data_IF_704276863980
#
_entry.id   IF_704276863980
#
_cell.length_a   1.000
_cell.length_b   1.000
_cell.length_c   1.000
_cell.angle_alpha   90.00
_cell.angle_beta   90.00
_cell.angle_gamma   90.00
#
_symmetry.space_group_name_H-M   'P 1'
#
loop_
_entity.id
_entity.type
_entity.pdbx_description
1 polymer ?
#
# COMPACT_ATOMS: atom_id res chain seq x y z
N UNK A 1 11.48 -21.14 -4.90
CA UNK A 1 11.91 -20.24 -4.62
C UNK A 1 10.12 -19.58 -5.09
N UNK A 2 10.04 -19.08 -3.97
CA UNK A 2 8.51 -18.47 -3.85
C UNK A 2 8.48 -17.35 -5.31
N UNK A 3 7.35 -17.49 -6.04
CA UNK A 3 7.34 -16.76 -7.17
C UNK A 3 6.95 -15.04 -7.08
N UNK A 4 7.64 -14.22 -7.59
CA UNK A 4 7.80 -12.99 -7.27
C UNK A 4 6.54 -11.76 -7.81
N UNK A 5 5.65 -11.25 -6.82
CA UNK A 5 4.46 -11.06 -6.55
C UNK A 5 4.25 -9.52 -7.66
N UNK A 6 2.81 -9.33 -8.43
CA UNK A 6 3.36 -7.79 -9.52
C UNK A 6 2.01 -7.50 -8.54
N UNK A 7 1.85 -6.01 -8.34
CA UNK A 7 0.44 -5.60 -8.01
C UNK A 7 0.25 -4.34 -8.07
N UNK A 8 -1.11 -3.64 -7.58
CA UNK A 8 -1.59 -2.25 -8.06
C UNK A 8 -1.84 -1.52 -6.65
N UNK A 9 -1.66 -0.31 -6.22
CA UNK A 9 -1.31 0.42 -5.31
C UNK A 9 -2.59 1.33 -5.59
N UNK A 10 -3.82 1.81 -5.05
CA UNK A 10 -4.07 3.24 -4.75
C UNK A 10 -4.71 3.64 -3.66
N UNK A 11 -5.10 5.68 -3.54
CA UNK A 11 -5.59 5.92 -2.54
C UNK A 11 -6.76 6.63 -2.96
N UNK A 12 -7.52 6.18 -3.96
CA UNK A 12 -8.91 6.66 -4.61
C UNK A 12 -8.86 8.24 -5.11
N UNK A 13 -7.73 8.96 -5.60
CA UNK A 13 -7.54 10.13 -5.39
C UNK A 13 -8.61 10.71 -6.16
N UNK A 14 -9.00 11.89 -6.20
CA UNK A 14 -10.18 13.15 -6.78
C UNK A 14 -9.47 14.25 -6.49
N UNK A 15 -8.64 14.62 -7.24
CA UNK A 15 -7.59 15.93 -7.57
C UNK A 15 -8.11 16.00 -8.78
N UNK A 16 -8.44 17.48 -9.03
CA UNK A 16 -8.84 18.33 -9.85
C UNK A 16 -8.01 17.89 -11.23
N UNK A 17 -8.22 18.42 -12.58
CA UNK A 17 -7.69 18.19 -13.46
C UNK A 17 -6.91 19.19 -13.42
N UNK A 18 -5.84 19.34 -13.81
CA UNK A 18 -4.85 20.59 -14.01
C UNK A 18 -5.22 21.39 -15.13
N UNK A 19 -6.19 21.03 -16.19
CA UNK A 19 -6.49 22.03 -17.45
C UNK A 19 -7.74 22.63 -17.04
N UNK A 20 -8.65 21.27 -16.60
CA UNK A 20 -10.45 21.81 -16.68
C UNK A 20 -10.87 21.98 -15.47
N UNK A 21 -10.18 21.69 -14.70
CA UNK A 21 -10.60 21.93 -13.29
C UNK A 21 -11.82 21.38 -12.26
N UNK A 22 -11.63 20.43 -13.15
CA UNK A 22 -12.84 19.39 -13.31
C UNK A 22 -12.47 18.08 -12.11
N UNK A 23 -13.31 17.57 -11.16
CA UNK A 23 -12.86 16.39 -10.54
C UNK A 23 -13.44 15.40 -10.40
N UNK A 24 -13.43 14.25 -10.39
CA UNK A 24 -14.39 13.33 -10.26
C UNK A 24 -14.84 13.04 -9.21
N UNK A 25 -16.43 12.52 -9.55
CA UNK A 25 -17.09 12.90 -7.73
C UNK A 25 -16.35 11.43 -7.28
N UNK A 26 -16.78 11.54 -5.54
CA UNK A 26 -16.07 10.31 -4.81
C UNK A 26 -17.03 9.08 -4.99
N UNK A 27 -18.14 9.13 -5.62
CA UNK A 27 -19.43 7.88 -5.98
C UNK A 27 -18.86 7.34 -7.12
N UNK A 28 -18.13 8.09 -8.34
CA UNK A 28 -17.37 7.87 -9.40
C UNK A 28 -16.42 7.31 -9.43
N UNK A 29 -15.48 8.00 -8.21
CA UNK A 29 -14.03 7.43 -8.07
C UNK A 29 -14.01 5.79 -7.48
N UNK A 30 -15.27 5.57 -6.32
CA UNK A 30 -15.01 4.31 -5.91
C UNK A 30 -15.48 3.15 -6.75
N UNK A 31 -16.46 3.37 -7.45
CA UNK A 31 -16.57 2.68 -8.43
C UNK A 31 -15.26 2.30 -10.05
N UNK A 32 -14.78 3.36 -10.17
CA UNK A 32 -13.77 3.38 -10.76
C UNK A 32 -12.74 1.99 -9.89
N UNK A 33 -12.27 2.57 -8.40
CA UNK A 33 -11.27 1.64 -8.34
C UNK A 33 -11.76 0.27 -7.90
N UNK A 34 -13.24 -0.50 -7.66
CA UNK A 34 -13.64 -1.42 -8.35
C UNK A 34 -13.26 -1.66 -9.51
N UNK A 35 -13.35 -1.41 -10.54
CA UNK A 35 -13.49 -1.61 -11.99
C UNK A 35 -11.49 -1.82 -12.28
N UNK A 36 -10.74 -1.21 -11.50
CA UNK A 36 -9.35 -1.34 -11.61
C UNK A 36 -8.77 -3.02 -10.87
N UNK A 37 -9.93 -2.53 -9.92
CA UNK A 37 -9.29 -4.09 -9.10
C UNK A 37 -9.82 -5.16 -9.70
N UNK A 38 -11.02 -5.51 -10.89
CA UNK A 38 -11.87 -6.35 -11.53
C UNK A 38 -10.74 -6.65 -12.67
N UNK A 39 -9.88 -5.52 -13.26
CA UNK A 39 -9.41 -5.30 -14.63
C UNK A 39 -7.66 -6.24 -14.36
N UNK A 40 -7.38 -5.82 -13.08
CA UNK A 40 -6.23 -6.31 -12.45
C UNK A 40 -5.67 -7.70 -11.78
N UNK A 41 -6.93 -8.29 -11.58
CA UNK A 41 -7.78 -9.56 -11.09
C UNK A 41 -7.57 -10.27 -12.85
N UNK A 42 -8.19 -9.67 -13.67
CA UNK A 42 -8.32 -10.22 -15.43
C UNK A 42 -7.05 -10.66 -15.52
N UNK A 43 -6.03 -9.97 -15.41
CA UNK A 43 -4.59 -9.52 -15.97
C UNK A 43 -4.40 -10.51 -15.34
N UNK A 44 -4.20 -11.40 -14.28
CA UNK A 44 -3.78 -12.15 -13.11
C UNK A 44 -2.38 -11.46 -12.49
N UNK A 45 -2.45 -10.39 -12.08
CA UNK A 45 -1.59 -9.86 -11.18
C UNK A 45 -2.45 -10.03 -9.16
N UNK A 46 -1.33 -9.96 -8.64
CA UNK A 46 -1.11 -10.82 -7.31
C UNK A 46 -1.48 -10.38 -6.63
N UNK A 47 -1.60 -8.79 -6.30
CA UNK A 47 -2.34 -8.06 -5.42
C UNK A 47 -2.61 -6.82 -5.50
N UNK A 48 -3.66 -5.84 -4.68
CA UNK A 48 -4.06 -4.81 -4.86
C UNK A 48 -4.30 -4.23 -4.01
N UNK A 49 -4.04 -3.08 -3.51
CA UNK A 49 -4.20 -2.56 -2.14
C UNK A 49 -4.91 -0.94 -2.40
N UNK A 50 -5.51 -0.52 -1.26
CA UNK A 50 -5.89 1.04 -1.27
C UNK A 50 -5.43 1.39 0.19
N UNK A 51 -5.26 2.38 0.04
CA UNK A 51 -4.96 3.22 1.40
C UNK A 51 -6.16 3.76 1.71
N UNK A 52 -5.92 3.67 3.27
CA UNK A 52 -6.91 4.58 3.90
C UNK A 52 -6.66 6.66 4.28
N UNK A 53 -7.13 7.36 3.88
CA UNK A 53 -7.43 8.55 3.63
C UNK A 53 -8.37 9.28 4.49
N UNK A 54 -8.55 10.27 4.93
CA UNK A 54 -9.59 11.72 5.72
C UNK A 54 -9.66 12.66 5.19
N UNK A 55 -9.20 12.84 3.93
CA UNK A 55 -9.00 13.97 3.52
C UNK A 55 -9.86 14.26 2.10
N UNK A 56 -10.00 15.33 1.65
CA UNK A 56 -10.86 15.66 0.59
C UNK A 56 -10.26 15.25 -0.79
N UNK A 57 -8.91 14.90 -0.70
CA UNK A 57 -8.60 14.35 -2.09
C UNK A 57 -8.28 13.02 -2.57
N UNK A 58 -9.11 12.59 -1.48
CA UNK A 58 -8.68 10.92 -1.68
C UNK A 58 -10.47 10.23 -1.06
N UNK A 59 -11.07 9.38 -2.41
CA UNK A 59 -12.38 8.70 -1.82
C UNK A 59 -12.15 7.80 -0.86
N UNK A 60 -11.13 6.92 -0.84
CA UNK A 60 -10.64 5.39 -0.18
C UNK A 60 -10.85 6.27 1.76
N UNK A 61 -11.65 6.41 2.63
CA UNK A 61 -11.74 6.70 4.22
C UNK A 61 -12.04 5.18 4.42
N UNK A 62 -12.93 4.16 4.12
CA UNK A 62 -12.96 3.01 4.26
C UNK A 62 -13.05 1.96 3.43
N UNK A 63 -11.60 1.45 3.31
CA UNK A 63 -10.86 0.56 1.93
C UNK A 63 -11.55 -0.98 2.30
N UNK A 64 -11.93 -1.51 3.29
CA UNK A 64 -12.13 -2.49 3.29
C UNK A 64 -13.79 -2.89 2.78
N UNK A 65 -14.68 -1.48 2.60
CA UNK A 65 -15.97 -1.40 1.90
C UNK A 65 -15.19 -1.63 0.65
N UNK A 66 -14.66 -1.08 0.02
CA UNK A 66 -14.04 -1.05 -1.27
C UNK A 66 -14.32 -2.51 -2.22
N UNK A 67 -12.86 -2.74 -0.67
CA UNK A 67 -12.53 -4.19 -1.29
C UNK A 67 -13.33 -5.31 -1.06
N UNK A 68 -14.62 -5.02 -0.46
CA UNK A 68 -15.10 -6.37 0.18
C UNK A 68 -16.45 -6.01 -1.56
N UNK A 69 -16.92 -5.01 -2.38
CA UNK A 69 -17.43 -5.27 -3.04
C UNK A 69 -16.48 -5.44 -4.15
N UNK A 70 -15.44 -5.25 -4.39
CA UNK A 70 -14.72 -6.26 -5.08
C UNK A 70 -14.58 -7.71 -5.05
N UNK A 71 -14.28 -8.10 -3.79
CA UNK A 71 -14.05 -9.38 -3.37
C UNK A 71 -15.06 -10.82 -4.39
N UNK A 72 -16.52 -10.80 -4.55
CA UNK A 72 -17.47 -11.66 -5.20
C UNK A 72 -16.94 -11.84 -6.55
N UNK A 73 -16.38 -10.58 -7.36
CA UNK A 73 -16.36 -9.83 -8.56
C UNK A 73 -14.83 -10.42 -9.66
N UNK A 74 -13.98 -10.90 -7.88
CA UNK A 74 -12.54 -10.95 -8.34
C UNK A 74 -12.24 -12.80 -7.91
N UNK A 75 -11.47 -13.15 -8.80
CA UNK A 75 -10.53 -14.77 -8.73
C UNK A 75 -9.62 -15.49 -7.76
N UNK A 76 -8.74 -14.25 -8.24
CA UNK A 76 -7.13 -14.81 -7.86
C UNK A 76 -6.55 -13.44 -6.77
N UNK A 77 -7.11 -12.00 -7.18
CA UNK A 77 -6.29 -11.00 -6.67
C UNK A 77 -6.19 -10.96 -4.83
N UNK A 78 -5.24 -11.10 -4.44
CA UNK A 78 -4.78 -10.78 -3.13
C UNK A 78 -5.49 -9.35 -2.82
N UNK A 79 -6.90 -9.18 -1.99
CA UNK A 79 -7.50 -8.04 -1.86
C UNK A 79 -6.81 -7.29 -0.39
N UNK A 80 -5.98 -5.83 -0.47
CA UNK A 80 -5.86 -5.60 0.68
C UNK A 80 -5.61 -4.01 1.34
N UNK A 81 -5.89 -3.62 2.31
CA UNK A 81 -5.52 -2.49 2.79
C UNK A 81 -3.96 -1.91 2.28
N UNK A 82 -3.78 -0.39 2.07
CA UNK A 82 -2.72 -0.64 1.73
C UNK A 82 -2.08 1.14 2.13
N UNK A 83 -2.21 1.54 3.54
CA UNK A 83 -3.27 0.74 3.93
C UNK A 83 -4.17 0.98 5.58
N UNK A 84 -4.72 0.46 6.32
CA UNK A 84 -5.43 0.72 7.86
C UNK A 84 -4.56 1.58 8.57
N UNK A 85 -5.23 2.47 8.52
CA UNK A 85 -4.58 3.37 9.91
C UNK A 85 -5.05 3.00 11.49
N UNK A 86 -4.11 1.87 11.88
CA UNK A 86 -4.22 1.46 12.83
C UNK A 86 -4.38 2.19 14.07
N UNK A 87 -3.32 3.36 13.91
CA UNK A 87 -3.38 4.29 15.11
C UNK A 87 -4.56 4.78 15.47
N UNK A 88 -5.83 5.20 14.53
CA UNK A 88 -6.33 5.81 14.94
C UNK A 88 -8.21 4.76 14.75
N UNK A 89 -8.14 4.10 14.39
CA UNK A 89 -8.79 2.48 14.03
C UNK A 89 -9.16 1.55 15.58
N UNK A 90 -10.37 1.22 15.90
CA UNK A 90 -10.59 0.16 17.20
C UNK A 90 -9.91 -1.20 16.40
N UNK A 91 -8.76 -2.15 17.20
CA UNK A 91 -8.77 -3.33 16.59
C UNK A 91 -9.40 -4.47 16.31
N UNK A 92 -10.37 -4.41 17.57
CA UNK A 92 -11.59 -5.43 17.29
C UNK A 92 -12.74 -5.08 16.08
N UNK A 93 -12.75 -3.62 15.48
CA UNK A 93 -13.23 -3.41 14.34
C UNK A 93 -12.66 -4.14 13.20
N UNK A 94 -11.36 -3.62 13.11
CA UNK A 94 -10.48 -3.65 12.08
C UNK A 94 -10.46 -5.38 11.84
N UNK A 95 -9.96 -6.19 13.19
CA UNK A 95 -10.09 -8.03 12.56
C UNK A 95 -11.27 -8.38 12.13
N UNK A 96 -12.59 -7.89 12.96
CA UNK A 96 -14.05 -8.24 12.28
C UNK A 96 -14.17 -7.74 10.75
N UNK A 97 -13.70 -6.19 10.58
CA UNK A 97 -14.17 -5.96 9.25
C UNK A 97 -12.89 -7.41 7.97
N UNK A 98 -11.59 -7.30 8.17
CA UNK A 98 -10.83 -7.99 7.48
C UNK A 98 -11.27 -9.30 7.93
N UNK A 99 -11.78 -10.10 8.81
CA UNK A 99 -12.21 -11.42 8.45
C UNK A 99 -13.32 -11.84 8.01
N UNK A 100 -14.32 -11.00 7.87
CA UNK A 100 -15.74 -10.65 7.15
C UNK A 100 -15.07 -10.52 5.72
N UNK A 101 -14.04 -10.23 5.27
CA UNK A 101 -13.15 -9.66 4.00
C UNK A 101 -12.78 -11.01 3.70
N UNK A 102 -12.43 -11.59 4.16
CA UNK A 102 -11.27 -12.81 4.00
C UNK A 102 -12.72 -14.19 3.58
N UNK A 103 -13.56 -13.59 4.44
CA UNK A 103 -14.69 -14.63 3.96
C UNK A 103 -14.94 -14.56 2.87
N UNK A 104 -15.68 -13.36 2.17
CA UNK A 104 -16.21 -12.89 1.27
C UNK A 104 -15.18 -13.02 -0.13
N UNK A 105 -14.18 -13.01 0.38
CA UNK A 105 -13.10 -13.22 -0.64
C UNK A 105 -12.07 -14.76 -0.81
N UNK A 106 -12.93 -15.36 -0.07
CA UNK A 106 -12.36 -17.11 -0.20
C UNK A 106 -11.11 -17.03 0.41
N UNK A 107 -10.34 -16.55 1.29
CA UNK A 107 -9.09 -16.50 2.15
C UNK A 107 -7.97 -15.39 1.03
N UNK A 108 -8.63 -14.60 0.06
CA UNK A 108 -7.77 -13.73 -0.28
C UNK A 108 -7.40 -12.68 -0.15
N UNK A 109 -7.81 -12.33 1.48
CA UNK A 109 -7.38 -11.00 1.96
C UNK A 109 -6.08 -10.97 2.36
N UNK A 110 -5.39 -9.54 2.30
CA UNK A 110 -4.31 -9.28 3.21
C UNK A 110 -4.38 -8.49 4.19
N UNK A 111 -4.46 -8.22 5.40
CA UNK A 111 -4.58 -6.70 6.02
C UNK A 111 -3.18 -5.82 6.21
N UNK A 112 -3.02 -5.12 5.69
CA UNK A 112 -1.79 -3.99 5.94
C UNK A 112 -2.33 -2.99 6.62
N UNK A 113 -1.41 -2.76 8.09
CA UNK A 113 -1.65 -2.09 8.64
C UNK A 113 -0.24 -0.66 8.88
N UNK A 114 -0.77 0.47 8.99
CA UNK A 114 0.24 1.29 8.98
C UNK A 114 -0.20 2.66 10.19
N UNK A 115 0.88 3.76 10.36
CA UNK A 115 0.73 4.54 10.92
C UNK A 115 -0.28 5.73 10.16
N UNK A 116 -0.16 5.67 9.43
CA UNK A 116 -0.69 6.50 8.60
C UNK A 116 0.17 7.76 7.90
N UNK A 117 0.18 8.74 7.25
CA UNK A 117 1.16 9.61 6.89
C UNK A 117 0.28 10.86 6.82
N UNK A 118 -0.72 11.23 7.33
CA UNK A 118 -1.88 12.40 7.52
C UNK A 118 -1.85 12.25 9.05
N UNK A 119 -2.48 13.39 9.14
CA UNK A 119 -2.79 13.93 10.37
C UNK A 119 -4.28 13.72 11.01
N UNK A 120 -5.26 13.96 9.71
CA UNK A 120 -6.33 14.01 9.84
C UNK A 120 -7.36 13.24 10.68
N UNK A 121 -6.71 11.61 10.31
CA UNK A 121 -7.58 10.87 11.43
C UNK A 121 -7.58 10.67 12.68
N UNK A 122 -6.62 11.63 13.43
CA UNK A 122 -6.27 12.11 14.83
C UNK A 122 -7.81 12.41 15.33
N UNK A 123 -7.71 13.89 15.27
CA UNK A 123 -8.59 14.54 15.57
C UNK A 123 -10.20 14.01 15.50
N UNK A 124 -10.04 13.50 13.57
CA UNK A 124 -11.58 13.17 13.23
C UNK A 124 -11.82 11.77 14.69
N UNK A 125 -11.03 11.04 14.96
CA UNK A 125 -11.06 9.89 15.90
C UNK A 125 -10.90 10.15 16.85
N UNK A 126 -10.51 11.46 17.77
CA UNK A 126 -10.87 12.03 19.50
C UNK A 126 -9.16 11.54 19.68
N UNK A 127 -8.15 11.74 18.56
CA UNK A 127 -6.64 10.70 19.33
C UNK A 127 -6.21 12.09 19.39
N UNK A 128 -4.94 12.09 20.19
CA UNK A 128 -4.07 13.41 20.30
C UNK A 128 -2.82 13.03 19.59
N UNK A 129 -2.36 13.21 18.78
CA UNK A 129 -0.97 13.51 17.64
C UNK A 129 0.26 13.25 18.56
N UNK A 130 0.31 13.43 20.04
CA UNK A 130 1.38 13.04 20.47
C UNK A 130 1.17 11.67 20.93
N UNK A 131 0.41 10.94 20.94
CA UNK A 131 0.33 9.10 21.11
C UNK A 131 0.75 8.77 19.92
N UNK A 132 1.04 8.98 18.71
CA UNK A 132 1.15 8.44 17.79
C UNK A 132 1.80 7.18 17.63
N UNK A 133 2.84 7.11 17.77
CA UNK A 133 3.91 5.94 18.46
C UNK A 133 3.35 4.33 19.13
N UNK A 134 2.73 5.41 20.66
CA UNK A 134 1.97 4.73 21.63
C UNK A 134 1.00 3.94 21.14
N UNK A 135 -0.41 4.62 20.59
CA UNK A 135 -1.62 3.78 20.07
C UNK A 135 -1.19 2.95 18.73
N UNK A 136 -0.23 3.04 18.09
CA UNK A 136 0.08 2.17 17.10
C UNK A 136 0.46 0.67 17.58
N UNK A 137 1.74 1.07 18.57
CA UNK A 137 1.65 -0.26 19.20
C UNK A 137 1.18 -0.86 19.80
N UNK A 138 0.17 -0.43 21.09
CA UNK A 138 -0.29 -0.59 21.40
C UNK A 138 -1.76 -1.38 20.89
N UNK A 139 -1.81 -0.72 19.59
CA UNK A 139 -3.60 -1.18 19.11
C UNK A 139 -2.54 -2.59 18.22
N UNK A 140 -1.67 -2.05 17.85
CA UNK A 140 -0.66 -3.61 17.06
C UNK A 140 -1.14 -5.12 18.06
N UNK A 141 -0.48 -4.56 19.01
CA UNK A 141 -0.19 -6.25 19.94
C UNK A 141 -1.49 -6.48 20.16
N UNK A 142 -2.50 -5.87 20.55
CA UNK A 142 -4.22 -6.55 20.79
C UNK A 142 -4.87 -6.70 19.33
N UNK A 143 -4.22 -6.35 17.95
CA UNK A 143 -4.68 -7.20 16.86
C UNK A 143 -3.91 -8.52 16.77
N UNK A 144 -2.78 -8.17 16.78
CA UNK A 144 -1.98 -9.81 17.24
C UNK A 144 -2.79 -10.62 17.75
N UNK A 145 -3.23 -10.57 18.79
CA UNK A 145 -3.67 -10.90 20.50
C UNK A 145 -5.00 -11.68 19.74
N UNK A 146 -5.53 -10.91 19.01
CA UNK A 146 -7.25 -11.41 18.54
C UNK A 146 -6.85 -11.95 17.44
N UNK A 147 -6.05 -11.80 16.42
CA UNK A 147 -5.27 -12.87 15.63
C UNK A 147 -5.23 -13.88 16.06
N UNK A 148 -4.44 -14.15 17.00
CA UNK A 148 -3.69 -15.82 17.37
C UNK A 148 -4.81 -16.40 18.42
N UNK A 149 -6.02 -15.48 19.35
CA UNK A 149 -6.67 -16.28 20.11
C UNK A 149 -7.77 -16.25 20.14
N UNK A 150 -8.56 -17.07 20.60
CA UNK A 150 -10.14 -17.30 20.27
C UNK A 150 -10.62 -16.38 21.03
N UNK A 151 -10.40 -15.80 22.61
CA UNK A 151 -10.63 -15.26 23.75
C UNK A 151 -9.38 -14.40 24.17
N UNK A 152 -10.11 -13.01 24.07
CA UNK A 152 -8.67 -11.69 24.50
C UNK A 152 -8.82 -11.51 26.03
N UNK A 153 -8.02 -11.66 26.52
CA UNK A 153 -7.89 -9.95 27.77
C UNK A 153 -6.68 -9.05 27.46
N UNK A 154 -7.45 -8.00 27.77
CA UNK A 154 -6.37 -6.85 27.26
C UNK A 154 -6.91 -6.02 28.32
N UNK A 155 -6.07 -5.44 28.66
CA UNK A 155 -5.46 -3.75 29.49
C UNK A 155 -4.65 -2.81 28.92
N UNK A 156 -4.99 -1.70 28.54
CA UNK A 156 -3.89 -0.32 27.63
C UNK A 156 -4.49 0.75 27.97
N UNK A 157 -3.65 1.97 27.68
CA UNK A 157 -3.71 2.96 27.97
C UNK A 157 -4.66 3.72 27.06
N UNK A 158 -5.01 3.33 25.75
CA UNK A 158 -5.67 3.99 24.54
C UNK A 158 -6.78 3.16 24.17
N UNK A 159 -7.36 2.47 25.21
CA UNK A 159 -8.63 1.29 24.77
C UNK A 159 -9.27 0.77 26.33
N UNK A 160 -10.73 0.48 26.38
CA UNK A 160 -11.41 0.21 27.63
C UNK A 160 -10.48 -1.17 27.49
N UNK A 161 -10.73 -1.95 28.57
CA UNK A 161 -10.30 -3.69 28.75
C UNK A 161 -11.09 -4.97 28.35
N UNK A 162 -10.85 -5.31 27.86
CA UNK A 162 -11.42 -6.98 27.13
C UNK A 162 -11.50 -7.57 28.17
N UNK A 163 -12.14 -8.79 28.86
CA UNK A 163 -12.19 -9.11 30.00
C UNK A 163 -12.23 -10.86 29.10
N UNK A 164 -12.08 -12.00 28.82
CA UNK A 164 -11.79 -13.07 28.17
C UNK A 164 -13.02 -13.20 27.55
N UNK A 165 -13.27 -12.17 26.00
CA UNK A 165 -14.27 -11.96 25.52
C UNK A 165 -13.89 -12.80 23.99
N UNK A 166 -14.95 -13.63 23.08
CA UNK A 166 -14.70 -13.82 21.67
C UNK A 166 -14.53 -12.66 20.93
N UNK A 167 -13.79 -12.59 19.33
CA UNK A 167 -14.41 -11.93 18.66
C UNK A 167 -14.42 -12.56 17.40
N UNK A 168 -15.78 -11.99 16.48
CA UNK A 168 -16.03 -12.97 15.62
C UNK A 168 -16.43 -12.31 14.53
N UNK A 169 -16.28 -12.61 13.13
CA UNK A 169 -16.23 -14.11 12.88
C UNK A 169 -14.32 -14.48 13.19
N UNK A 170 -13.78 -15.89 13.30
CA UNK A 170 -12.68 -16.02 13.00
C UNK A 170 -12.37 -16.53 11.67
N UNK A 171 -10.97 -16.20 11.68
CA UNK A 171 -10.45 -16.10 10.70
C UNK A 171 -8.79 -17.23 11.04
N UNK A 172 -8.81 -18.09 10.12
CA UNK A 172 -7.25 -18.67 10.70
C UNK A 172 -6.26 -18.32 9.79
N UNK A 173 -6.04 -17.83 8.55
CA UNK A 173 -5.35 -17.43 7.79
C UNK A 173 -5.43 -15.92 7.55
N UNK A 174 -5.90 -14.92 8.13
CA UNK A 174 -5.44 -13.84 7.56
C UNK A 174 -3.80 -12.93 8.05
N UNK A 175 -3.36 -13.07 6.76
CA UNK A 175 -1.96 -12.18 6.95
C UNK A 175 -2.47 -10.65 7.05
N UNK A 176 -1.32 -10.61 8.63
CA UNK A 176 -1.04 -8.92 8.85
C UNK A 176 0.59 -8.43 8.41
N UNK A 177 0.47 -7.73 7.95
CA UNK A 177 1.67 -6.95 7.58
C UNK A 177 1.99 -5.23 7.86
N UNK A 178 2.59 -4.81 7.92
CA UNK A 178 3.48 -3.29 8.34
C UNK A 178 4.26 -3.22 7.26
N UNK A 179 3.50 -1.71 6.89
CA UNK A 179 3.83 -1.13 6.40
C UNK A 179 4.99 0.25 6.53
N UNK A 180 6.26 0.61 6.39
CA UNK A 180 7.12 1.30 6.96
C UNK A 180 7.49 2.67 5.78
N UNK A 181 7.99 4.07 6.25
CA UNK A 181 8.25 4.53 5.31
C UNK A 181 9.40 5.08 5.26
N UNK A 182 10.34 4.13 6.46
CA UNK A 182 11.78 4.83 6.03
C UNK A 182 12.33 4.52 7.89
N UNK A 183 11.34 4.09 9.18
CA UNK A 183 11.82 4.25 10.16
C UNK A 183 12.68 3.26 10.52
N UNK A 184 13.96 3.04 11.04
CA UNK A 184 14.31 1.65 11.46
C UNK A 184 13.37 1.03 12.67
N UNK A 185 12.67 1.68 13.59
CA UNK A 185 12.15 1.04 15.04
C UNK A 185 10.75 0.83 14.36
N UNK A 186 10.26 1.04 13.29
CA UNK A 186 9.44 0.57 12.64
C UNK A 186 9.47 -0.70 12.11
N UNK A 187 10.40 -1.08 11.20
CA UNK A 187 11.37 -2.13 10.82
C UNK A 187 11.80 -3.35 12.02
N UNK A 188 11.94 -2.82 13.24
CA UNK A 188 12.18 -3.66 14.29
C UNK A 188 11.04 -4.65 14.35
N UNK A 189 9.73 -3.47 14.82
CA UNK A 189 8.72 -4.04 14.95
C UNK A 189 8.10 -4.88 14.10
N UNK A 190 8.18 -4.75 12.86
CA UNK A 190 7.79 -6.03 12.04
C UNK A 190 8.28 -7.21 12.70
N UNK A 191 9.43 -6.97 12.71
CA UNK A 191 10.47 -8.48 12.84
C UNK A 191 10.60 -9.17 13.76
N UNK A 192 10.28 -8.40 14.92
CA UNK A 192 9.56 -8.78 16.52
C UNK A 192 8.78 -9.42 16.35
N UNK A 193 7.84 -9.07 15.74
CA UNK A 193 6.46 -9.98 15.37
C UNK A 193 6.27 -10.88 14.23
N UNK A 194 7.51 -10.83 13.39
CA UNK A 194 7.37 -12.06 12.25
C UNK A 194 6.53 -12.00 11.15
N UNK A 195 6.04 -9.96 10.97
CA UNK A 195 5.40 -10.13 10.49
C UNK A 195 5.89 -9.10 8.82
N UNK A 196 4.84 -9.74 7.38
CA UNK A 196 5.54 -9.69 6.24
C UNK A 196 5.99 -7.94 6.33
N UNK A 197 7.13 -7.65 5.72
CA UNK A 197 7.52 -5.86 5.40
C UNK A 197 7.06 -5.21 4.35
N UNK A 198 6.18 -4.00 4.41
CA UNK A 198 6.30 -3.35 3.34
C UNK A 198 6.26 -2.07 3.05
N UNK A 199 7.64 -2.10 2.48
CA UNK A 199 8.03 -0.69 2.39
C UNK A 199 7.77 0.38 1.28
N UNK A 200 7.59 1.75 1.62
CA UNK A 200 6.49 2.70 1.35
C UNK A 200 8.36 3.05 0.17
N UNK A 201 8.68 3.37 -0.93
CA UNK A 201 10.05 3.73 -1.27
C UNK A 201 9.77 4.86 -2.73
N UNK A 202 8.62 6.09 -1.97
CA UNK A 202 8.21 7.15 -3.05
C UNK A 202 8.80 7.96 -3.31
N UNK A 203 10.40 8.05 -2.94
CA UNK A 203 11.45 8.83 -3.40
C UNK A 203 12.66 8.74 -2.99
N UNK A 204 13.79 9.22 -3.44
CA UNK A 204 15.08 9.15 -3.81
C UNK A 204 15.64 8.05 -4.44
N UNK A 205 16.86 7.69 -3.98
CA UNK A 205 16.91 6.52 -4.43
C UNK A 205 16.89 5.18 -3.75
N UNK A 206 16.22 4.38 -4.51
CA UNK A 206 15.71 2.76 -3.59
C UNK A 206 16.61 2.08 -2.88
N UNK A 207 17.87 2.20 -3.26
CA UNK A 207 19.25 1.47 -2.67
C UNK A 207 19.64 1.84 -1.24
N UNK A 208 19.22 3.05 -1.27
CA UNK A 208 19.13 3.60 0.32
C UNK A 208 18.61 2.92 1.43
N UNK A 209 17.44 2.31 0.76
CA UNK A 209 16.53 1.17 1.86
C UNK A 209 17.35 0.05 2.05
N UNK A 210 18.27 -0.63 1.44
CA UNK A 210 19.03 -2.01 1.53
C UNK A 210 19.49 -2.28 3.04
N UNK A 211 20.28 -0.82 3.90
CA UNK A 211 20.28 -1.05 5.23
C UNK A 211 18.66 -1.21 6.06
N UNK A 212 17.79 -1.03 5.54
CA UNK A 212 16.89 -0.93 6.65
C UNK A 212 16.12 -2.97 6.36
N UNK A 213 16.46 -3.02 5.09
CA UNK A 213 15.98 -4.45 4.70
C UNK A 213 16.80 -5.49 5.45
N UNK A 214 18.04 -5.09 5.51
CA UNK A 214 18.94 -5.86 6.36
C UNK A 214 19.13 -5.86 7.64
N UNK A 215 18.48 -5.20 8.23
CA UNK A 215 17.97 -4.70 9.60
C UNK A 215 17.05 -5.48 10.08
N UNK A 216 15.80 -5.05 8.62
CA UNK A 216 14.78 -6.29 9.30
C UNK A 216 15.18 -8.04 9.49
N UNK A 217 16.02 -8.19 8.21
CA UNK A 217 16.11 -10.05 8.25
C UNK A 217 17.00 -10.19 9.15
N UNK A 218 18.07 -9.27 10.09
CA UNK A 218 18.55 -9.91 10.78
C UNK A 218 18.10 -9.94 12.62
N UNK A 219 17.23 -8.84 12.80
CA UNK A 219 16.05 -8.82 13.44
C UNK A 219 15.01 -9.58 13.48
N UNK A 220 14.31 -10.45 12.65
CA UNK A 220 13.59 -11.48 11.99
C UNK A 220 13.56 -12.60 12.36
N UNK A 221 15.63 -12.78 11.86
CA UNK A 221 16.01 -14.38 12.21
C UNK A 221 16.43 -14.20 14.12
N UNK A 222 16.95 -13.10 14.76
CA UNK A 222 16.98 -13.05 16.16
C UNK A 222 15.96 -13.14 16.84
N UNK A 223 14.86 -13.36 16.41
CA UNK A 223 13.38 -13.27 17.12
C UNK A 223 12.87 -14.26 17.18
N UNK A 224 13.76 -15.55 16.26
CA UNK A 224 13.25 -17.06 15.75
C UNK A 224 12.65 -17.22 14.76
N UNK A 225 11.85 -15.92 14.16
CA UNK A 225 11.39 -16.47 13.29
C UNK A 225 11.76 -17.23 11.99
N UNK A 226 11.18 -17.67 10.87
CA UNK A 226 11.51 -18.56 10.00
C UNK A 226 11.70 -17.95 8.76
N UNK A 227 12.73 -18.25 8.48
CA UNK A 227 13.33 -17.68 6.84
C UNK A 227 12.39 -17.67 6.04
N UNK A 228 11.83 -18.82 5.78
CA UNK A 228 11.34 -19.47 4.53
C UNK A 228 9.83 -18.49 4.73
N UNK A 229 9.32 -17.82 5.80
CA UNK A 229 8.51 -17.46 6.09
C UNK A 229 8.33 -15.92 5.66
N UNK A 230 9.61 -15.70 5.98
CA UNK A 230 9.97 -13.73 5.74
C UNK A 230 9.31 -13.25 4.17
N UNK A 231 8.43 -12.41 4.24
CA UNK A 231 8.05 -11.67 3.07
C UNK A 231 8.27 -10.45 2.79
N UNK A 232 9.12 -9.43 2.20
CA UNK A 232 9.07 -8.30 1.83
C UNK A 232 8.54 -7.48 0.78
N UNK A 233 7.67 -6.57 0.61
CA UNK A 233 7.05 -5.93 -0.49
C UNK A 233 8.10 -4.53 -0.61
N UNK A 234 7.32 -4.19 -1.78
CA UNK A 234 7.73 -2.53 -2.19
C UNK A 234 6.99 -2.19 -2.68
N UNK A 235 6.36 -0.93 -2.61
CA UNK A 235 5.42 0.45 -3.42
C UNK A 235 5.98 1.34 -3.99
N UNK A 236 5.90 1.83 -4.96
CA UNK A 236 6.93 3.10 -5.69
C UNK A 236 5.29 3.69 -6.45
N UNK A 237 5.65 4.86 -6.37
CA UNK A 237 5.05 5.63 -7.88
C UNK A 237 5.40 5.11 -8.62
N UNK A 238 4.35 5.16 -10.01
CA UNK A 238 4.44 5.02 -11.45
C UNK A 238 3.11 4.95 -12.32
N UNK A 239 3.73 4.91 -13.54
CA UNK A 239 2.55 5.31 -14.76
C UNK A 239 3.12 4.52 -16.14
N UNK A 240 2.60 3.85 -16.48
CA UNK A 240 3.00 2.91 -17.68
C UNK A 240 2.32 3.41 -19.08
N UNK A 241 2.81 4.19 -20.32
CA UNK A 241 2.20 4.37 -21.37
C UNK A 241 2.59 3.39 -22.78
N UNK A 242 2.33 3.46 -24.07
CA UNK A 242 3.11 2.52 -24.75
C UNK A 242 4.50 2.85 -25.32
N UNK A 243 4.67 4.26 -25.06
CA UNK A 243 6.28 5.15 -25.22
C UNK A 243 6.58 5.56 -23.84
N UNK A 244 7.78 5.68 -23.83
CA UNK A 244 8.13 6.65 -22.98
C UNK A 244 7.88 7.73 -22.92
N UNK A 245 8.10 8.29 -23.77
CA UNK A 245 7.51 10.13 -24.17
C UNK A 245 6.42 10.26 -23.96
N UNK A 246 4.99 8.99 -24.23
CA UNK A 246 3.86 9.39 -23.77
C UNK A 246 3.71 9.43 -22.23
N UNK A 247 4.60 8.19 -21.72
CA UNK A 247 4.52 7.96 -20.06
C UNK A 247 4.82 9.14 -19.31
N UNK A 248 6.10 10.24 -19.63
CA UNK A 248 6.87 11.32 -19.44
C UNK A 248 5.71 12.54 -19.15
N UNK A 249 5.67 12.27 -20.49
CA UNK A 249 4.92 13.74 -20.57
C UNK A 249 2.88 13.85 -20.13
N UNK A 250 2.49 12.51 -19.52
CA UNK A 250 1.15 12.43 -19.56
C UNK A 250 1.27 12.40 -17.84
N UNK A 251 2.29 11.89 -17.49
CA UNK A 251 2.15 11.66 -15.70
C UNK A 251 2.94 13.17 -15.16
N UNK A 252 3.64 13.80 -15.64
CA UNK A 252 3.86 14.88 -14.98
C UNK A 252 3.31 15.87 -14.49
N UNK A 253 2.44 16.26 -15.32
CA UNK A 253 1.47 17.26 -14.92
C UNK A 253 0.71 16.61 -13.38
N UNK A 254 0.27 15.31 -13.46
CA UNK A 254 -0.58 14.99 -12.49
C UNK A 254 0.80 14.83 -11.08
N UNK A 255 1.82 14.50 -11.42
CA UNK A 255 2.74 14.48 -10.23
C UNK A 255 3.18 15.74 -9.75
N UNK A 256 3.54 16.32 -10.25
CA UNK A 256 3.88 18.29 -9.92
C UNK A 256 2.44 18.71 -9.35
N UNK A 257 1.44 17.95 -9.76
CA UNK A 257 0.12 19.35 -8.41
C UNK A 257 0.14 17.87 -7.67
N UNK A 258 0.20 16.58 -7.38
CA UNK A 258 -0.20 16.00 -5.90
C UNK A 258 1.70 16.65 -5.02
N UNK A 259 2.49 16.51 -5.49
CA UNK A 259 3.63 16.65 -4.63
C UNK A 259 3.79 18.26 -4.53
N UNK A 260 3.24 19.11 -5.16
CA UNK A 260 2.80 20.80 -4.24
C UNK A 260 1.95 21.09 -3.98
N UNK A 261 0.84 19.78 -3.65
CA UNK A 261 -0.15 19.83 -2.91
C UNK A 261 0.19 19.82 -1.30
N UNK A 262 0.85 18.25 -1.41
CA UNK A 262 1.47 17.84 0.17
C UNK A 262 2.83 18.44 0.06
N UNK A 263 3.64 18.80 -0.59
CA UNK A 263 4.70 19.95 0.05
C UNK A 263 4.56 21.25 0.32
N UNK A 264 3.54 21.78 -0.33
CA UNK A 264 3.34 23.47 0.90
C UNK A 264 2.75 23.02 2.10
N UNK A 265 1.60 21.57 2.48
CA UNK A 265 1.78 21.66 4.04
C UNK A 265 3.09 21.15 4.73
N UNK A 266 3.77 20.79 3.95
CA UNK A 266 4.84 19.99 4.56
C UNK A 266 6.27 21.15 4.73
N UNK A 267 6.20 21.95 4.15
CA UNK A 267 7.27 23.04 3.67
C UNK A 267 8.40 22.37 2.89
N UNK A 268 8.01 21.99 1.91
CA UNK A 268 9.03 20.98 0.91
C UNK A 268 9.34 22.56 -0.02
N UNK A 269 10.19 22.08 -0.58
CA UNK A 269 10.60 22.68 -2.07
C UNK A 269 9.63 22.66 -3.28
N UNK A 270 9.95 23.61 -4.12
CA UNK A 270 8.46 23.14 -4.99
C UNK A 270 9.02 21.65 -5.93
N UNK A 271 8.12 21.06 -6.28
CA UNK A 271 8.90 20.26 -7.42
C UNK A 271 8.37 20.46 -9.13
N UNK A 272 10.16 20.23 -9.60
CA UNK A 272 10.18 20.79 -10.61
C UNK A 272 10.34 19.16 -11.17
N UNK A 273 10.50 19.58 -13.08
CA UNK A 273 10.78 18.89 -14.16
C UNK A 273 11.91 18.38 -13.84
N UNK A 274 12.91 19.31 -13.09
CA UNK A 274 14.10 18.70 -12.82
C UNK A 274 14.02 17.51 -11.90
N UNK A 275 13.31 17.71 -10.48
CA UNK A 275 13.26 16.68 -9.76
C UNK A 275 12.53 15.58 -10.31
N UNK A 276 11.92 15.55 -11.54
CA UNK A 276 10.81 14.58 -11.91
C UNK A 276 11.84 13.92 -12.46
N UNK A 277 12.74 14.41 -13.21
CA UNK A 277 13.96 13.46 -14.13
C UNK A 277 14.72 12.84 -13.73
N UNK A 278 14.68 13.23 -12.29
CA UNK A 278 15.97 12.66 -11.38
C UNK A 278 15.12 11.14 -10.92
N UNK A 279 13.99 11.74 -10.57
CA UNK A 279 12.55 10.74 -10.00
C UNK A 279 12.57 9.07 -11.08
N UNK A 280 12.54 9.58 -12.27
CA UNK A 280 12.38 8.65 -13.11
C UNK A 280 13.33 7.82 -13.73
N UNK A 281 14.68 8.61 -13.30
CA UNK A 281 15.93 7.45 -13.90
C UNK A 281 16.22 6.45 -13.07
N UNK A 282 16.82 5.55 -14.18
CA UNK A 282 17.11 4.20 -13.47
C UNK A 282 17.17 3.81 -12.35
N UNK A 283 17.75 4.51 -11.35
CA UNK A 283 18.34 4.55 -10.01
C UNK A 283 17.14 5.71 -8.97
N UNK A 284 16.01 6.36 -9.59
CA UNK A 284 14.98 6.56 -9.41
C UNK A 284 13.64 6.01 -8.10
N UNK A 285 13.32 6.22 -7.53
CA UNK A 285 12.01 5.98 -6.87
C UNK A 285 10.20 5.57 -8.14
N UNK A 286 10.61 6.86 -8.83
CA UNK A 286 9.58 7.11 -9.78
C UNK A 286 9.66 5.47 -11.18
N UNK A 287 8.58 5.24 -10.92
CA UNK A 287 8.14 3.77 -12.36
C UNK A 287 7.40 4.08 -13.52
N UNK A 288 7.94 5.56 -13.95
CA UNK A 288 7.14 6.11 -15.57
C UNK A 288 8.15 5.49 -16.24
N UNK A 289 7.35 5.43 -17.47
CA UNK A 289 8.28 4.83 -19.09
C UNK A 289 7.42 3.34 -19.80
N UNK A 290 8.13 3.37 -20.59
CA UNK A 290 7.75 1.94 -21.59
C UNK A 290 7.41 0.42 -20.87
N UNK A 291 6.28 -0.45 -20.93
CA UNK A 291 6.47 -1.76 -20.18
C UNK A 291 8.14 -2.02 -20.33
N UNK A 292 8.98 -1.96 -20.78
CA UNK A 292 10.34 -2.74 -21.13
C UNK A 292 10.96 -1.68 -19.91
N UNK A 293 10.98 0.22 -19.71
CA UNK A 293 11.62 0.51 -19.24
C UNK A 293 11.26 0.27 -17.47
N UNK A 294 9.86 0.49 -17.34
CA UNK A 294 9.39 -0.13 -16.12
C UNK A 294 9.76 -1.62 -15.32
N UNK A 295 9.53 -2.75 -16.22
CA UNK A 295 10.29 -4.05 -16.31
C UNK A 295 11.50 -4.35 -15.74
N UNK A 296 12.64 -3.09 -16.23
CA UNK A 296 13.92 -3.48 -16.30
C UNK A 296 14.20 -3.06 -14.72
N UNK A 297 13.53 -1.58 -14.24
CA UNK A 297 13.73 -0.57 -13.28
C UNK A 297 13.42 -1.64 -11.90
N UNK A 298 12.23 -2.71 -12.23
CA UNK A 298 11.41 -3.55 -10.98
C UNK A 298 12.32 -4.86 -10.76
N UNK A 299 13.26 -5.36 -12.42
CA UNK A 299 14.17 -6.34 -12.11
C UNK A 299 15.46 -5.95 -11.09
N UNK A 300 15.87 -4.71 -11.64
CA UNK A 300 16.93 -4.26 -10.68
C UNK A 300 17.03 -4.41 -9.35
N UNK A 301 15.78 -3.62 -8.64
CA UNK A 301 14.92 -3.86 -7.62
C UNK A 301 15.35 -4.92 -7.11
N UNK A 302 14.32 -5.91 -7.77
CA UNK A 302 14.55 -7.48 -7.02
C UNK A 302 15.72 -7.72 -6.58
N UNK A 303 16.40 -7.76 -7.67
CA UNK A 303 17.46 -8.10 -7.75
C UNK A 303 18.33 -7.49 -6.16
N UNK A 304 18.69 -6.41 -6.68
CA UNK A 304 19.22 -5.49 -5.92
C UNK A 304 18.77 -5.80 -3.80
N UNK A 305 17.81 -5.44 -3.97
CA UNK A 305 17.17 -5.69 -2.82
C UNK A 305 16.39 -6.92 -1.81
N UNK A 306 16.41 -8.48 -2.54
CA UNK A 306 15.76 -9.49 -2.70
C UNK A 306 14.37 -9.51 -2.11
N UNK A 307 13.40 -9.07 -2.41
CA UNK A 307 11.91 -8.56 -2.48
C UNK A 307 11.36 -9.48 -3.01
N UNK A 308 10.18 -9.76 -2.19
CA UNK A 308 8.84 -11.31 -2.85
C UNK A 308 7.52 -10.25 -3.47
N UNK A 309 7.70 -8.97 -3.22
CA UNK A 309 6.44 -8.38 -4.07
C UNK A 309 6.80 -6.96 -4.75
N UNK A 310 6.59 -6.30 -5.72
CA UNK A 310 6.45 -4.78 -6.22
C UNK A 310 5.16 -4.51 -6.02
N UNK A 311 4.53 -3.64 -5.89
CA UNK A 311 3.10 -2.86 -6.39
C UNK A 311 3.26 -1.29 -6.68
N UNK A 312 2.91 -1.06 -7.62
CA UNK A 312 2.81 -0.19 -8.76
C UNK A 312 1.63 0.75 -7.76
N UNK A 313 1.83 2.15 -7.25
CA UNK A 313 0.79 3.35 -7.04
C UNK A 313 0.39 3.74 -8.25
N UNK A 314 -0.91 3.93 -8.78
CA UNK A 314 -1.21 4.44 -9.51
C UNK A 314 -2.85 4.94 -9.01
N UNK A 315 -3.07 5.82 -9.59
CA UNK A 315 -2.70 7.67 -9.97
C UNK A 315 -2.10 8.27 -8.69
N UNK A 316 -0.97 8.83 -9.04
CA UNK A 316 -0.64 10.02 -7.75
C UNK A 316 -1.28 11.29 -8.96
N UNK A 317 -2.39 12.22 -8.11
CA UNK A 317 -2.48 13.41 -8.52
C UNK A 317 -3.56 12.60 -9.31
N UNK A 318 -4.08 13.62 -10.32
CA UNK A 318 -5.10 13.58 -11.54
C UNK A 318 -4.64 12.69 -12.37
N UNK A 319 -5.19 11.70 -12.76
CA UNK A 319 -5.45 11.04 -14.52
C UNK A 319 -6.87 10.78 -14.68
N UNK A 320 -6.93 10.60 -16.07
CA UNK A 320 -8.02 10.38 -16.45
C UNK A 320 -8.55 9.06 -16.54
N UNK A 321 -9.23 8.36 -15.97
CA UNK A 321 -9.87 6.74 -15.82
C UNK A 321 -9.31 5.93 -16.73
N UNK A 322 -9.61 6.18 -18.06
CA UNK A 322 -9.13 5.35 -18.99
C UNK A 322 -7.21 5.30 -19.14
N UNK A 323 -6.83 6.55 -19.35
CA UNK A 323 -5.03 6.50 -18.81
C UNK A 323 -5.17 5.62 -17.54
N UNK A 324 -5.28 5.27 -16.58
CA UNK A 324 -5.41 4.09 -15.07
C UNK A 324 -5.19 2.99 -15.72
N UNK A 325 -6.59 2.74 -16.50
CA UNK A 325 -6.83 1.35 -16.61
C UNK A 325 -6.39 0.80 -17.95
N UNK A 326 -5.52 1.64 -19.07
CA UNK A 326 -4.63 1.37 -20.02
C UNK A 326 -3.38 1.36 -19.31
N UNK A 327 -2.62 1.81 -18.29
CA UNK A 327 -1.54 1.83 -17.66
C UNK A 327 -1.38 0.61 -16.17
N UNK A 328 -3.02 0.14 -15.93
CA UNK A 328 -2.64 -1.33 -15.48
C UNK A 328 -2.77 -2.43 -16.26
N UNK A 329 -3.48 -2.22 -17.44
CA UNK A 329 -3.11 -3.50 -18.56
C UNK A 329 -1.71 -3.58 -19.05
N UNK A 330 -1.25 -1.92 -19.70
CA UNK A 330 -0.07 -2.44 -19.94
C UNK A 330 0.88 -3.37 -18.53
N UNK A 331 0.87 -2.47 -17.45
CA UNK A 331 1.44 -3.63 -16.30
C UNK A 331 1.38 -4.79 -16.14
N UNK A 332 -0.01 -5.78 -16.05
CA UNK A 332 -0.58 -6.77 -16.27
C UNK A 332 -0.55 -7.56 -17.27
N UNK A 333 0.24 -7.32 -18.78
CA UNK A 333 0.05 -7.63 -19.63
C UNK A 333 1.55 -7.70 -20.11
N UNK A 334 2.20 -6.94 -20.97
CA UNK A 334 3.29 -6.42 -20.88
C UNK A 334 4.80 -6.45 -19.80
N UNK A 335 4.28 -5.51 -18.77
CA UNK A 335 5.37 -5.74 -17.51
C UNK A 335 5.93 -6.97 -17.30
N UNK A 336 4.48 -7.25 -16.73
CA UNK A 336 4.81 -8.56 -15.94
C UNK A 336 5.11 -9.89 -17.04
N UNK A 337 4.58 -9.78 -18.20
CA UNK A 337 5.46 -10.74 -18.88
C UNK A 337 7.05 -10.57 -19.00
N UNK A 338 7.24 -9.38 -19.18
CA UNK A 338 8.85 -9.25 -19.02
C UNK A 338 9.47 -9.76 -17.75
N UNK A 339 9.18 -9.51 -16.48
CA UNK A 339 9.56 -10.06 -15.18
C UNK A 339 9.55 -11.23 -14.84
N UNK A 340 8.10 -11.88 -14.89
CA UNK A 340 7.92 -13.70 -15.51
C UNK A 340 8.84 -14.21 -16.29
N UNK A 341 9.74 -13.51 -17.11
CA UNK A 341 10.22 -14.20 -18.01
C UNK A 341 12.29 -13.72 -17.25
N UNK A 342 12.36 -13.24 -16.68
CA UNK A 342 13.36 -13.19 -16.17
C UNK A 342 13.94 -13.08 -14.68
N UNK A 343 12.82 -13.29 -14.02
CA UNK A 343 13.02 -14.03 -12.46
C UNK A 343 12.53 -15.34 -12.65
#
# INVERSE_FOLDING_TARGET
MSKFELGITTFAEVLENPKNHISVSYDERIRQVVDEIKLADQLKLDFFGIGEHHRKEYAASAPHMILAAAAPITDHIKLSSAVTVLSSEDPVRVYQNYATLNALSHGRCELMVGRGSFIESFPLFGYDLNDYHHLFSEKLELLLNIRDQEKVSYKGDYRAPINNLGVYPRTEDLTISVAVGGTPASVIRAAKHGLPLFLAIIGGNPMMFKGLIDLYKKEYLAHGHDQDQMFISVHSHGYVADTFEEAYETYYPSMEQAMNLIGKERGWSRYTKQTYDQAIDMNGALYVGDPAYVAKKIINLKKALGINRFALHVPVGYLDHDLVMKSIMLFGTEVKKIVDSDL
#
